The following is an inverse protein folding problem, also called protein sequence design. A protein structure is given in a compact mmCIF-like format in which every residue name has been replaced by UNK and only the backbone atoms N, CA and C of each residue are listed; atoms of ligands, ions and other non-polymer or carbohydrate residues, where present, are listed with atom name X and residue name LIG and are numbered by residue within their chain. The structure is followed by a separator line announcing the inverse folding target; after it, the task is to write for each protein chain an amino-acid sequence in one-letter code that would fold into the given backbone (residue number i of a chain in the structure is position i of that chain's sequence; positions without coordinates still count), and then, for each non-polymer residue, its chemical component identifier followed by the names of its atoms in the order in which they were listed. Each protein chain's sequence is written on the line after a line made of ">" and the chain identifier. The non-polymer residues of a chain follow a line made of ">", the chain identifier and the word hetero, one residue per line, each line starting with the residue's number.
data_IF_929089732471
#
_entry.id   IF_929089732471
#
_cell.length_a   1.000
_cell.length_b   1.000
_cell.length_c   1.000
_cell.angle_alpha   90.00
_cell.angle_beta   90.00
_cell.angle_gamma   90.00
#
_symmetry.space_group_name_H-M   'P 1'
#
loop_
_entity.id
_entity.type
_entity.pdbx_description
1 polymer ?
#
# COMPACT_ATOMS: atom_id res chain seq x y z
N UNK A 1 -15.81 -12.87 1.96
CA UNK A 1 -14.93 -13.66 1.04
C UNK A 1 -15.58 -13.65 -0.09
N UNK A 2 -16.89 -13.57 -0.71
CA UNK A 2 -17.28 -13.44 -2.69
C UNK A 2 -16.47 -12.72 -2.96
N UNK A 3 -16.23 -11.69 -2.68
CA UNK A 3 -15.66 -10.27 -3.49
C UNK A 3 -13.84 -10.84 -3.68
N UNK A 4 -13.11 -11.31 -2.62
CA UNK A 4 -12.25 -11.35 -2.93
C UNK A 4 -11.94 -13.03 -3.56
N UNK A 5 -12.60 -14.09 -3.50
CA UNK A 5 -12.34 -15.09 -4.01
C UNK A 5 -13.31 -14.79 -6.13
N UNK A 6 -14.10 -14.10 -5.92
CA UNK A 6 -14.53 -13.44 -7.42
C UNK A 6 -13.37 -12.62 -8.28
N UNK A 7 -12.31 -12.27 -7.20
CA UNK A 7 -11.36 -11.17 -7.65
C UNK A 7 -11.76 -9.77 -8.06
N UNK A 8 -12.60 -9.54 -7.49
CA UNK A 8 -13.96 -7.97 -7.04
C UNK A 8 -12.85 -7.39 -6.92
N UNK A 9 -12.14 -7.49 -5.66
CA UNK A 9 -11.28 -7.20 -4.26
C UNK A 9 -10.10 -6.33 -4.82
N UNK A 10 -9.09 -5.48 -4.64
CA UNK A 10 -8.23 -5.01 -4.85
C UNK A 10 -7.68 -4.45 -3.75
N UNK A 11 -6.46 -5.46 -2.91
CA UNK A 11 -6.33 -4.74 -1.41
C UNK A 11 -5.32 -3.58 -1.38
N UNK A 12 -5.66 -2.71 -0.55
CA UNK A 12 -4.94 -1.62 -0.98
C UNK A 12 -3.50 -1.53 -0.35
N UNK A 13 -2.92 -0.27 -1.08
CA UNK A 13 -1.22 -0.64 -0.82
C UNK A 13 -0.91 0.34 0.05
N UNK A 14 0.11 -0.30 0.69
CA UNK A 14 0.88 0.22 2.02
C UNK A 14 1.53 1.46 1.67
N UNK A 15 1.92 1.47 0.32
CA UNK A 15 2.41 2.74 -0.56
C UNK A 15 1.09 3.99 -0.27
N UNK A 16 0.04 3.94 -0.48
CA UNK A 16 -0.95 4.76 -0.67
C UNK A 16 -0.80 5.33 1.33
N UNK A 17 -0.86 4.24 1.93
CA UNK A 17 -0.75 4.91 3.67
C UNK A 17 0.27 5.48 3.54
N UNK A 18 1.53 5.11 3.17
CA UNK A 18 2.49 5.95 3.32
C UNK A 18 2.49 7.74 2.67
N UNK A 19 2.23 7.80 1.79
CA UNK A 19 2.03 8.68 1.24
C UNK A 19 0.63 10.00 2.05
N UNK A 20 -0.19 9.03 2.15
CA UNK A 20 -1.07 9.49 2.85
C UNK A 20 -0.70 10.15 4.30
N UNK A 21 0.19 9.55 5.17
CA UNK A 21 1.04 10.14 6.47
C UNK A 21 1.92 11.37 5.70
N UNK A 22 2.75 11.37 4.68
CA UNK A 22 3.81 12.11 4.66
C UNK A 22 2.98 13.57 4.10
N UNK A 23 1.94 13.66 3.38
CA UNK A 23 1.11 14.42 2.08
C UNK A 23 0.10 15.31 3.75
N UNK A 24 -0.31 14.60 5.22
CA UNK A 24 -0.99 15.15 6.33
C UNK A 24 -0.20 15.25 7.09
N UNK A 25 1.25 15.23 7.40
CA UNK A 25 1.97 15.19 8.63
C UNK A 25 1.76 16.43 8.89
N UNK A 26 2.15 17.69 8.25
CA UNK A 26 2.49 19.02 8.63
C UNK A 26 1.32 19.19 9.14
N UNK A 27 0.19 19.16 8.28
CA UNK A 27 -1.61 19.90 8.83
C UNK A 27 -1.09 19.15 10.50
N UNK A 28 -1.56 17.97 10.62
CA UNK A 28 -1.85 17.09 11.82
C UNK A 28 -0.60 17.44 12.75
N UNK A 29 0.61 17.60 12.92
CA UNK A 29 1.60 17.87 13.69
C UNK A 29 0.99 19.24 14.31
N UNK A 30 0.04 20.40 13.51
CA UNK A 30 0.08 21.95 13.55
C UNK A 30 -1.29 21.63 14.57
N UNK A 31 -2.03 20.46 14.36
CA UNK A 31 -3.11 20.50 15.45
C UNK A 31 -3.20 19.92 16.69
N UNK A 32 -4.22 20.14 17.51
CA UNK A 32 -4.00 19.24 18.98
C UNK A 32 -4.71 18.18 18.58
N UNK A 33 -4.32 17.09 17.33
CA UNK A 33 -4.96 15.47 16.99
C UNK A 33 -3.82 14.91 17.13
N UNK A 34 -3.97 13.49 17.42
CA UNK A 34 -3.63 12.60 17.38
C UNK A 34 -3.93 11.74 16.06
N UNK A 35 -2.69 11.02 14.51
CA UNK A 35 -3.29 10.36 13.89
C UNK A 35 -2.72 9.09 14.50
N UNK A 36 -3.40 7.91 14.37
CA UNK A 36 -3.09 6.90 14.17
C UNK A 36 -3.08 6.10 13.39
N UNK A 37 -2.55 5.04 12.67
CA UNK A 37 -2.36 4.54 11.37
C UNK A 37 -2.18 3.32 11.68
N UNK A 38 -3.24 2.07 11.67
CA UNK A 38 -3.00 0.36 11.83
C UNK A 38 -3.92 -0.18 10.89
N UNK A 39 -3.12 -0.81 9.59
CA UNK A 39 -3.41 -1.33 8.23
C UNK A 39 -4.09 -2.57 9.17
N UNK A 40 -5.33 -2.87 9.30
CA UNK A 40 -5.83 -4.26 9.47
C UNK A 40 -5.15 -5.45 9.00
N UNK A 41 -4.46 -6.73 9.17
CA UNK A 41 -4.04 -7.61 8.08
C UNK A 41 -3.19 -7.20 7.32
N UNK A 42 -2.14 -5.81 7.46
CA UNK A 42 -1.05 -5.43 7.18
C UNK A 42 0.09 -6.37 6.65
N UNK A 43 -0.07 -6.45 5.24
CA UNK A 43 0.91 -7.27 4.74
C UNK A 43 0.83 -8.97 4.15
N UNK A 44 -0.70 -9.28 4.56
CA UNK A 44 -1.21 -10.12 4.76
C UNK A 44 -2.38 -10.13 3.30
N UNK A 45 -2.10 -11.27 2.42
CA UNK A 45 -3.14 -11.17 1.12
C UNK A 45 -4.05 -10.51 0.91
N UNK A 46 -4.66 -10.72 1.94
CA UNK A 46 -6.09 -10.29 2.35
C UNK A 46 -6.47 -8.38 2.41
N UNK A 47 -5.47 -8.18 3.20
CA UNK A 47 -4.94 -6.78 3.95
C UNK A 47 -4.57 -6.15 3.09
N UNK A 48 -4.10 -4.87 3.40
CA UNK A 48 -3.30 -3.50 2.74
C UNK A 48 -1.80 -4.27 2.69
N UNK A 49 -1.34 -4.32 1.19
CA UNK A 49 0.05 -4.94 1.07
C UNK A 49 0.86 -4.14 -0.31
N UNK A 50 2.12 -4.14 0.13
CA UNK A 50 2.65 -4.31 -1.09
C UNK A 50 3.32 -5.66 -2.25
N UNK A 51 4.34 -5.91 -2.04
CA UNK A 51 5.10 -6.93 -2.99
C UNK A 51 5.35 -8.33 -2.38
N UNK A 52 5.01 -8.25 -1.18
CA UNK A 52 5.52 -9.36 -0.19
C UNK A 52 7.20 -8.68 0.65
N UNK A 53 7.96 -8.54 -0.52
CA UNK A 53 9.04 -7.96 -0.26
C UNK A 53 9.10 -6.99 1.27
N UNK A 54 8.91 -6.12 0.68
CA UNK A 54 8.76 -4.86 1.70
C UNK A 54 7.50 -4.60 2.10
N UNK A 55 6.57 -5.78 2.56
CA UNK A 55 5.52 -5.42 3.42
C UNK A 55 5.56 -5.49 4.84
N UNK A 56 6.31 -6.25 5.25
CA UNK A 56 6.75 -6.43 6.87
C UNK A 56 8.13 -4.70 7.41
N UNK A 57 8.69 -4.26 6.57
CA UNK A 57 9.47 -3.23 7.16
C UNK A 57 8.48 -1.63 6.65
N UNK A 58 7.78 -2.06 6.05
CA UNK A 58 6.42 -0.76 5.92
C UNK A 58 5.32 -1.00 6.63
N UNK A 59 5.34 -1.99 7.26
CA UNK A 59 4.02 -2.07 8.25
C UNK A 59 4.85 -1.56 9.60
N UNK A 60 5.93 -1.77 9.89
CA UNK A 60 6.54 -1.76 11.41
C UNK A 60 6.73 -0.50 10.90
N UNK A 61 7.13 0.44 10.07
CA UNK A 61 7.38 1.95 10.16
C UNK A 61 6.11 2.42 10.50
N UNK A 62 5.02 2.34 9.62
CA UNK A 62 3.73 2.87 9.86
C UNK A 62 3.17 3.00 11.52
N UNK A 63 3.50 1.50 11.99
CA UNK A 63 3.06 1.20 13.43
C UNK A 63 3.77 2.88 14.41
N UNK A 64 5.26 1.96 14.35
CA UNK A 64 6.84 3.38 14.61
C UNK A 64 5.91 4.54 14.60
N UNK A 65 5.45 4.81 13.32
CA UNK A 65 5.26 6.73 13.27
C UNK A 65 3.97 6.42 13.84
N UNK A 66 2.79 5.73 14.12
CA UNK A 66 1.88 5.81 15.36
C UNK A 66 2.09 6.14 16.16
N UNK A 67 3.11 6.21 16.90
CA UNK A 67 4.34 5.99 18.16
C UNK A 67 4.65 7.04 18.42
N UNK A 68 5.71 7.30 17.50
CA UNK A 68 6.67 8.52 17.58
C UNK A 68 6.42 9.63 16.80
N UNK A 69 5.11 9.70 15.96
CA UNK A 69 5.07 10.66 14.94
C UNK A 69 6.57 11.46 14.32
N UNK A 70 7.12 10.79 13.60
CA UNK A 70 7.99 11.07 12.94
C UNK A 70 8.24 11.12 11.67
N UNK A 71 8.16 11.29 10.63
CA UNK A 71 8.18 10.92 9.21
C UNK A 71 10.16 10.20 8.93
N UNK A 72 10.64 10.51 10.06
CA UNK A 72 12.05 9.80 9.72
C UNK A 72 11.81 7.99 9.67
N UNK A 73 10.79 7.67 10.44
CA UNK A 73 10.36 5.96 10.24
C UNK A 73 10.01 5.81 9.15
N UNK A 74 10.23 6.73 8.11
CA UNK A 74 10.15 6.03 6.43
C UNK A 74 11.16 6.26 5.73
N UNK A 75 12.22 6.57 6.76
CA UNK A 75 13.50 7.29 5.85
C UNK A 75 13.95 5.47 5.43
N UNK A 76 14.59 5.27 4.14
CA UNK A 76 15.49 4.57 3.39
C UNK A 76 14.36 3.47 3.31
N UNK A 77 12.98 3.70 3.32
CA UNK A 77 12.29 2.91 2.99
C UNK A 77 12.12 2.84 0.91
N UNK A 78 12.48 1.31 0.51
CA UNK A 78 12.57 1.72 -1.01
C UNK A 78 12.19 0.04 -1.51
N UNK A 79 11.45 0.18 -2.79
CA UNK A 79 11.49 -1.26 -3.45
C UNK A 79 10.66 -0.94 -4.82
N UNK A 80 10.98 -1.82 -5.81
CA UNK A 80 10.56 -1.23 -6.82
C UNK A 80 9.05 -1.16 -7.01
N UNK A 81 8.37 -1.82 -6.46
CA UNK A 81 7.15 -2.26 -6.34
C UNK A 81 6.38 -0.83 -5.97
N UNK A 82 6.80 0.30 -5.78
CA UNK A 82 6.44 1.46 -5.75
C UNK A 82 6.17 2.32 -6.89
N UNK A 83 7.04 1.82 -7.78
CA UNK A 83 7.15 2.08 -9.41
C UNK A 83 5.88 1.84 -9.82
N UNK A 84 5.77 0.37 -9.27
CA UNK A 84 4.00 -0.28 -9.51
C UNK A 84 2.98 0.52 -9.31
N UNK A 85 3.16 0.79 -7.69
CA UNK A 85 1.85 1.54 -7.24
C UNK A 85 1.99 2.58 -7.69
N UNK A 86 2.37 3.85 -8.31
CA UNK A 86 2.66 5.14 -8.83
C UNK A 86 1.71 4.98 -10.55
N UNK A 87 2.12 4.14 -10.49
CA UNK A 87 1.78 4.13 -12.37
C UNK A 87 -0.03 3.22 -12.10
N UNK A 88 0.12 2.35 -11.14
CA UNK A 88 -0.97 1.62 -10.75
C UNK A 88 -2.60 3.37 -10.69
N UNK A 89 -2.11 4.24 -9.60
CA UNK A 89 -2.88 5.22 -9.12
C UNK A 89 -2.73 5.68 -10.48
N UNK A 90 -1.63 6.37 -11.13
CA UNK A 90 -1.53 7.44 -12.15
C UNK A 90 -2.73 6.99 -13.11
N UNK A 91 -2.73 5.72 -13.21
CA UNK A 91 -3.81 5.50 -14.29
C UNK A 91 -5.18 5.23 -14.03
N UNK A 92 -5.69 5.20 -12.80
CA UNK A 92 -7.18 4.93 -12.42
C UNK A 92 -7.16 6.58 -12.06
N UNK A 93 -6.39 7.26 -11.93
CA UNK A 93 -6.72 8.90 -12.04
C UNK A 93 -7.14 9.33 -13.71
N UNK A 94 -6.40 8.53 -14.65
CA UNK A 94 -6.28 9.15 -15.99
C UNK A 94 -7.48 8.14 -16.72
N UNK A 95 -8.17 7.58 -16.47
CA UNK A 95 -9.23 6.21 -16.79
C UNK A 95 -10.54 6.52 -16.48
N UNK A 96 -11.38 6.02 -17.27
CA UNK A 96 -12.68 6.30 -16.26
C UNK A 96 -13.33 4.49 -15.70
N UNK A 97 -12.30 3.96 -15.75
CA UNK A 97 -12.32 2.56 -15.36
C UNK A 97 -10.59 2.14 -14.53
N UNK A 98 -11.38 1.34 -13.65
CA UNK A 98 -9.56 0.52 -13.26
C UNK A 98 -9.19 -0.34 -14.52
N UNK A 99 -7.60 -0.33 -15.12
CA UNK A 99 -7.52 -0.61 -15.68
C UNK A 99 -6.33 -2.25 -14.88
N UNK A 100 -6.64 -3.61 -15.54
CA UNK A 100 -6.03 -4.89 -15.25
C UNK A 100 -5.66 -4.91 -13.45
N UNK A 101 -6.93 -4.96 -13.16
CA UNK A 101 -7.19 -5.78 -11.99
C UNK A 101 -5.93 -6.19 -11.34
N UNK A 102 -5.30 -5.62 -10.70
CA UNK A 102 -3.77 -6.43 -9.86
C UNK A 102 -4.66 -7.19 -8.91
N UNK A 103 -4.37 -8.69 -9.43
CA UNK A 103 -5.51 -9.92 -8.68
C UNK A 103 -4.51 -10.24 -7.61
N UNK A 104 -3.08 -10.23 -7.97
CA UNK A 104 -1.74 -10.96 -7.40
C UNK A 104 -0.54 -10.18 -7.96
N UNK A 105 -0.41 -8.82 -7.06
CA UNK A 105 1.09 -8.02 -6.88
C UNK A 105 2.22 -8.98 -6.84
N UNK A 106 1.77 -10.21 -5.74
CA UNK A 106 2.62 -10.82 -5.47
C UNK A 106 3.20 -12.27 -6.45
N UNK A 107 2.26 -12.40 -7.75
CA UNK A 107 2.58 -13.36 -8.61
C UNK A 107 3.87 -12.49 -8.86
N UNK A 108 4.50 -13.89 -9.86
CA UNK A 108 5.67 -13.45 -11.13
C UNK A 108 4.61 -13.47 -11.96
N UNK A 109 5.63 -12.56 -12.62
CA UNK A 109 4.97 -12.09 -14.14
C UNK A 109 5.45 -13.58 -14.71
N UNK A 110 6.48 -14.41 -14.96
CA UNK A 110 6.63 -15.25 -15.41
C UNK A 110 5.04 -16.68 -15.16
N UNK A 111 5.24 -16.38 -13.94
CA UNK A 111 4.04 -17.59 -13.72
C UNK A 111 2.54 -17.62 -13.96
N UNK A 112 2.43 -15.89 -13.97
CA UNK A 112 0.87 -15.14 -14.71
C UNK A 112 0.81 -15.77 -15.92
N UNK A 113 1.73 -15.70 -17.27
CA UNK A 113 2.14 -15.96 -18.51
C UNK A 113 2.06 -17.34 -18.91
N UNK A 114 2.53 -18.42 -17.73
CA UNK A 114 2.40 -19.78 -17.60
C UNK A 114 1.20 -20.45 -17.07
N UNK A 115 0.11 -19.78 -16.92
CA UNK A 115 -0.92 -20.04 -16.72
C UNK A 115 -1.98 -20.31 -17.56
N UNK A 116 -2.24 -21.77 -17.16
CA UNK A 116 -3.06 -22.57 -18.86
C UNK A 116 -4.39 -21.28 -19.09
#
# INVERSE_FOLDING_TARGET
>A
DRIFRNREYRPPWLWSLVEMIERTHDEIANSNCRTIVHPTAGGRIRGAHNCKKCDAEVVAAIERYSVSRDLREFKGLDCDCKNVWRTEISNDFSLPVPLGQGRDRRLSRVDMVRAP
#
